data_IF_997538100337
#
_entry.id   IF_997538100337
#
_cell.length_a   1.000
_cell.length_b   1.000
_cell.length_c   1.000
_cell.angle_alpha   90.00
_cell.angle_beta   90.00
_cell.angle_gamma   90.00
#
_symmetry.space_group_name_H-M   'P 1'
#
loop_
_entity.id
_entity.type
_entity.pdbx_description
1 polymer ?
#
# COMPACT_ATOMS: atom_id res chain seq x y z
N UNK A 1 -0.08 -35.60 22.92
CA UNK A 1 0.02 -35.62 22.22
C UNK A 1 -0.65 -34.17 21.79
N UNK A 2 0.12 -33.02 22.58
CA UNK A 2 -1.11 -31.73 22.25
C UNK A 2 -0.36 -31.51 20.92
N UNK A 3 -1.78 -30.65 20.19
CA UNK A 3 -1.11 -29.94 19.34
C UNK A 3 -0.53 -28.56 19.51
N UNK A 4 0.69 -28.25 20.05
CA UNK A 4 1.24 -26.27 19.52
C UNK A 4 0.79 -26.24 18.73
N UNK A 5 -0.85 -24.82 19.62
CA UNK A 5 -1.02 -24.23 18.82
C UNK A 5 -0.29 -23.20 18.39
N UNK A 6 0.10 -23.43 16.51
CA UNK A 6 1.17 -22.51 15.81
C UNK A 6 0.61 -21.17 15.68
N UNK A 7 1.17 -20.10 16.18
CA UNK A 7 0.99 -18.94 16.62
C UNK A 7 0.13 -18.38 14.87
N UNK A 8 -0.93 -18.21 14.78
CA UNK A 8 -1.22 -17.48 13.62
C UNK A 8 -0.12 -16.32 12.79
N UNK A 9 0.36 -17.80 11.72
CA UNK A 9 1.21 -17.24 11.19
C UNK A 9 0.99 -16.22 10.31
N UNK A 10 1.00 -14.95 10.02
CA UNK A 10 1.20 -13.80 9.66
C UNK A 10 1.67 -13.74 8.40
N UNK A 11 2.90 -14.74 8.13
CA UNK A 11 3.52 -14.82 6.85
C UNK A 11 3.54 -16.36 6.17
N UNK A 12 2.80 -16.46 5.21
CA UNK A 12 2.85 -17.75 4.30
C UNK A 12 3.80 -17.97 3.50
N UNK A 13 4.61 -18.81 3.75
CA UNK A 13 5.99 -19.59 2.63
C UNK A 13 5.08 -20.07 1.29
N UNK A 14 4.70 -19.57 -0.02
CA UNK A 14 4.79 -20.42 -0.97
C UNK A 14 5.76 -21.36 -1.71
N UNK A 15 7.10 -21.34 -1.66
CA UNK A 15 8.51 -22.11 -2.38
C UNK A 15 9.52 -22.18 -1.31
N UNK A 16 9.84 -22.98 -1.58
CA UNK A 16 11.38 -23.65 -0.44
C UNK A 16 11.10 -23.69 0.50
N UNK A 17 12.19 -24.39 1.55
CA UNK A 17 12.01 -24.82 2.59
C UNK A 17 12.87 -24.00 3.33
N UNK A 18 12.60 -22.48 4.51
CA UNK A 18 13.56 -21.77 4.43
C UNK A 18 13.50 -22.09 6.50
N UNK A 19 14.87 -22.33 6.57
CA UNK A 19 15.41 -22.72 7.83
C UNK A 19 14.75 -21.42 9.10
N UNK A 20 14.06 -21.94 10.06
CA UNK A 20 13.46 -20.83 11.28
C UNK A 20 14.31 -19.50 11.46
N UNK A 21 15.61 -19.91 11.53
CA UNK A 21 16.59 -18.56 11.51
C UNK A 21 16.22 -17.68 10.54
N UNK A 22 16.32 -17.97 9.35
CA UNK A 22 15.58 -17.19 8.11
C UNK A 22 14.58 -16.11 7.68
N UNK A 23 13.55 -17.30 8.32
CA UNK A 23 12.04 -16.80 8.60
C UNK A 23 12.21 -15.54 9.50
N UNK A 24 12.71 -15.81 10.91
CA UNK A 24 12.77 -15.16 11.91
C UNK A 24 13.94 -13.94 11.05
N UNK A 25 14.92 -13.88 10.69
CA UNK A 25 15.44 -12.62 9.95
C UNK A 25 15.11 -11.60 8.70
N UNK A 26 14.09 -12.51 7.71
CA UNK A 26 13.19 -12.14 6.96
C UNK A 26 12.23 -10.93 7.78
N UNK A 27 11.13 -12.03 8.77
CA UNK A 27 10.22 -11.55 9.74
C UNK A 27 10.61 -9.78 10.44
N UNK A 28 12.22 -9.99 10.82
CA UNK A 28 12.58 -8.62 11.68
C UNK A 28 13.10 -8.09 10.97
N UNK A 29 13.38 -7.97 9.19
CA UNK A 29 13.39 -6.72 8.07
C UNK A 29 12.19 -6.20 7.75
N UNK A 30 11.31 -7.26 7.49
CA UNK A 30 9.75 -6.34 7.14
C UNK A 30 9.26 -5.97 8.67
N UNK A 31 9.76 -6.22 9.92
CA UNK A 31 9.12 -5.54 10.57
C UNK A 31 9.59 -3.94 10.80
N UNK A 32 11.06 -3.82 11.07
CA UNK A 32 11.75 -2.87 10.79
C UNK A 32 11.40 -1.91 9.74
N UNK A 33 11.01 -2.05 8.24
CA UNK A 33 10.47 -1.40 7.47
C UNK A 33 9.15 -1.19 7.20
N UNK A 34 8.47 -1.72 8.18
CA UNK A 34 7.21 -1.17 8.24
C UNK A 34 6.84 -0.03 9.35
N UNK A 35 7.94 -0.53 10.21
CA UNK A 35 8.37 0.54 11.49
C UNK A 35 8.02 2.02 11.20
N UNK A 36 9.05 2.18 10.38
CA UNK A 36 9.88 3.40 9.39
C UNK A 36 8.34 3.68 8.91
N UNK A 37 7.75 2.93 7.89
CA UNK A 37 6.70 3.88 7.07
C UNK A 37 5.80 4.17 7.97
N UNK A 38 5.43 3.39 9.22
CA UNK A 38 4.27 4.11 10.23
C UNK A 38 4.80 5.47 10.75
N UNK A 39 5.93 5.84 10.90
CA UNK A 39 6.97 6.71 11.13
C UNK A 39 6.45 8.00 10.25
N UNK A 40 6.66 7.71 9.05
CA UNK A 40 6.29 8.36 7.84
C UNK A 40 4.75 8.90 7.77
N UNK A 41 4.06 7.99 7.61
CA UNK A 41 2.59 7.79 7.83
C UNK A 41 1.98 8.96 9.11
N UNK A 42 2.50 8.90 10.24
CA UNK A 42 2.00 9.92 10.72
C UNK A 42 2.39 10.99 10.89
N UNK A 43 3.36 11.57 10.29
CA UNK A 43 3.77 13.11 10.05
C UNK A 43 3.23 13.35 8.48
N UNK A 44 2.58 12.33 7.57
CA UNK A 44 1.51 12.83 6.29
C UNK A 44 0.39 12.68 7.02
N UNK A 45 0.00 13.83 7.80
CA UNK A 45 -1.88 13.82 7.81
C UNK A 45 -2.30 14.48 6.22
N UNK A 46 -3.26 13.15 5.67
CA UNK A 46 -3.36 13.11 4.54
C UNK A 46 -3.94 14.74 3.71
N UNK A 47 -2.52 15.43 3.33
CA UNK A 47 -2.54 16.82 2.59
C UNK A 47 -3.80 16.42 1.62
N UNK A 48 -5.16 16.80 1.14
CA UNK A 48 -5.91 17.41 -0.37
C UNK A 48 -5.07 17.71 -0.97
N UNK A 49 -5.20 15.85 -2.39
CA UNK A 49 -4.61 16.45 -3.64
C UNK A 49 -5.09 17.66 -4.03
N UNK A 50 -4.47 17.82 -5.53
CA UNK A 50 -5.30 19.10 -6.40
C UNK A 50 -6.08 18.73 -6.68
N UNK A 51 -6.36 17.03 -7.56
CA UNK A 51 -7.87 16.76 -7.53
C UNK A 51 -8.56 16.78 -6.74
N UNK A 52 -8.84 16.23 -5.49
CA UNK A 52 -9.12 16.73 -4.83
C UNK A 52 -9.84 18.12 -4.20
N UNK A 53 -9.38 19.03 -4.33
CA UNK A 53 -9.22 20.56 -4.27
C UNK A 53 -10.27 21.45 -5.36
N UNK A 54 -9.88 20.70 -6.76
CA UNK A 54 -10.24 21.18 -8.00
C UNK A 54 -11.94 20.36 -8.47
N UNK A 55 -12.71 19.08 -7.88
CA UNK A 55 -13.23 18.30 -7.94
C UNK A 55 -14.83 18.82 -7.71
N UNK A 56 -14.82 19.91 -7.04
CA UNK A 56 -16.07 20.40 -6.84
C UNK A 56 -16.14 21.72 -8.35
N UNK A 57 -15.54 21.41 -9.11
CA UNK A 57 -15.50 22.28 -10.47
C UNK A 57 -16.40 21.07 -11.32
N UNK A 58 -16.10 20.03 -11.77
CA UNK A 58 -16.35 18.71 -12.44
C UNK A 58 -18.04 18.19 -11.46
N UNK A 59 -18.50 18.64 -10.94
CA UNK A 59 -19.88 18.10 -10.91
C UNK A 59 -21.05 18.42 -11.75
N UNK A 60 -20.44 19.35 -13.04
CA UNK A 60 -20.97 19.47 -13.69
C UNK A 60 -21.09 18.56 -15.20
N UNK A 61 -21.52 18.23 -15.60
CA UNK A 61 -20.85 17.54 -17.35
C UNK A 61 -20.07 18.90 -17.95
N UNK A 62 -18.71 17.49 -18.64
CA UNK A 62 -17.79 18.53 -18.84
C UNK A 62 -18.09 18.95 -20.60
N UNK A 63 -18.25 20.44 -20.78
CA UNK A 63 -18.42 20.61 -21.99
C UNK A 63 -17.19 20.01 -22.88
N UNK A 64 -18.09 19.40 -24.46
CA UNK A 64 -17.41 19.07 -25.15
C UNK A 64 -16.20 19.77 -25.97
N UNK A 65 -15.08 19.71 -25.20
CA UNK A 65 -13.98 20.36 -26.22
C UNK A 65 -13.31 19.42 -27.51
N UNK A 66 -12.73 21.15 -28.18
CA UNK A 66 -12.49 21.06 -29.54
C UNK A 66 -11.42 20.38 -29.57
N UNK A 67 -10.81 19.11 -29.22
CA UNK A 67 -9.93 18.17 -28.66
C UNK A 67 -9.31 17.35 -30.10
N UNK A 68 -10.51 17.34 -30.69
CA UNK A 68 -10.42 16.77 -32.47
C UNK A 68 -10.10 17.40 -33.71
N UNK A 69 -9.69 18.25 -33.00
CA UNK A 69 -9.20 19.58 -34.11
C UNK A 69 -8.25 19.69 -35.24
N UNK A 70 -6.97 18.23 -34.75
CA UNK A 70 -5.37 17.94 -35.38
C UNK A 70 -5.72 17.38 -36.13
N UNK A 71 -7.29 16.31 -36.11
CA UNK A 71 -7.31 14.99 -37.28
C UNK A 71 -7.75 15.79 -38.41
N UNK A 72 -7.94 17.57 -39.05
CA UNK A 72 -8.68 17.36 -40.17
C UNK A 72 -7.38 17.95 -41.20
#
# INVERSE_FOLDING_TARGET
MSEERQPDQTLRVLGGDPTPEELAAASAVLQAALDEFAGMQRMAGRRRSAWERNRRGLRQPLERGSWTTWAS
#
